data_IF_965220338455
#
_entry.id   IF_965220338455
#
_cell.length_a   1.000
_cell.length_b   1.000
_cell.length_c   1.000
_cell.angle_alpha   90.00
_cell.angle_beta   90.00
_cell.angle_gamma   90.00
#
_symmetry.space_group_name_H-M   'P 1'
#
loop_
_entity.id
_entity.type
_entity.pdbx_description
1 polymer ?
#
# COMPACT_ATOMS: atom_id res chain seq x y z
N UNK A 1 34.92 -5.31 -14.47
CA UNK A 1 34.91 -5.87 -12.85
C UNK A 1 36.26 -6.68 -12.72
N UNK A 2 37.56 -6.03 -12.02
CA UNK A 2 38.36 -6.82 -11.88
C UNK A 2 37.73 -7.92 -10.74
N UNK A 3 38.48 -9.34 -11.08
CA UNK A 3 37.95 -10.07 -10.48
C UNK A 3 38.18 -10.35 -9.24
N UNK A 4 39.62 -9.82 -8.83
CA UNK A 4 40.40 -9.40 -7.51
C UNK A 4 40.41 -8.43 -6.23
N UNK A 5 39.69 -6.67 -7.13
CA UNK A 5 39.41 -6.02 -6.13
C UNK A 5 37.87 -5.66 -5.71
N UNK A 6 37.71 -5.38 -5.02
CA UNK A 6 36.31 -4.46 -4.16
C UNK A 6 36.41 -3.28 -5.44
N UNK A 7 34.81 -3.68 -5.55
CA UNK A 7 34.55 -2.67 -6.79
C UNK A 7 32.95 -2.37 -5.89
N UNK A 8 32.47 -0.92 -6.84
CA UNK A 8 31.28 -0.35 -6.50
C UNK A 8 30.44 0.30 -7.85
N UNK A 9 29.06 0.24 -7.87
CA UNK A 9 28.68 0.76 -9.18
C UNK A 9 27.50 2.20 -8.24
N UNK A 10 27.68 2.98 -8.46
CA UNK A 10 26.92 3.84 -8.60
C UNK A 10 26.06 4.39 -9.92
N UNK A 11 24.64 4.65 -9.14
CA UNK A 11 23.44 4.40 -10.48
C UNK A 11 23.16 5.73 -10.18
N UNK A 12 22.84 6.96 -11.31
CA UNK A 12 22.25 8.42 -10.86
C UNK A 12 21.19 8.47 -11.86
N UNK A 13 20.00 8.89 -11.56
CA UNK A 13 18.81 9.43 -12.04
C UNK A 13 18.91 10.88 -11.61
N UNK A 14 18.88 11.85 -12.64
CA UNK A 14 18.61 13.51 -12.87
C UNK A 14 17.27 14.04 -12.98
N UNK A 15 16.18 13.84 -11.92
CA UNK A 15 14.91 13.74 -12.43
C UNK A 15 14.46 14.80 -13.03
N UNK A 16 15.43 16.29 -12.92
CA UNK A 16 15.36 17.40 -13.31
C UNK A 16 15.62 17.17 -15.17
N UNK A 17 16.22 16.69 -15.77
CA UNK A 17 16.76 16.25 -17.03
C UNK A 17 15.54 15.89 -17.83
N UNK A 18 15.05 15.26 -17.46
CA UNK A 18 13.24 14.99 -17.69
C UNK A 18 12.35 15.59 -17.61
N UNK A 19 12.41 16.31 -16.99
CA UNK A 19 11.36 17.56 -16.49
C UNK A 19 11.30 18.60 -17.64
N UNK A 20 12.72 18.89 -17.93
CA UNK A 20 12.89 19.69 -18.28
C UNK A 20 13.04 19.79 -20.07
N UNK A 21 12.56 18.31 -20.42
CA UNK A 21 12.64 17.79 -21.63
C UNK A 21 11.57 18.27 -22.54
N UNK A 22 10.39 18.58 -21.99
CA UNK A 22 9.37 19.33 -22.45
C UNK A 22 9.04 20.75 -22.53
N UNK A 23 10.30 21.48 -21.79
CA UNK A 23 10.44 23.02 -21.60
C UNK A 23 11.36 24.03 -22.20
N UNK A 24 12.87 22.78 -22.19
CA UNK A 24 14.11 23.67 -22.57
C UNK A 24 14.04 23.29 -24.42
N UNK A 25 15.03 24.63 -24.79
CA UNK A 25 15.04 24.28 -26.43
C UNK A 25 16.45 23.07 -26.44
N UNK A 26 16.47 22.97 -27.52
CA UNK A 26 18.00 21.82 -27.97
C UNK A 26 18.95 22.57 -27.10
N UNK A 27 19.18 24.14 -27.37
CA UNK A 27 20.43 25.02 -26.76
C UNK A 27 20.43 24.23 -25.65
N UNK A 28 19.39 25.19 -24.97
CA UNK A 28 19.58 25.32 -23.37
C UNK A 28 19.55 23.58 -23.14
N UNK A 29 18.86 22.64 -23.29
CA UNK A 29 19.29 20.82 -22.74
C UNK A 29 20.52 20.74 -22.95
N UNK A 30 21.35 20.91 -23.97
CA UNK A 30 22.64 20.59 -24.01
C UNK A 30 23.60 21.55 -23.14
N UNK A 31 23.08 22.83 -23.02
CA UNK A 31 24.22 23.10 -22.05
C UNK A 31 24.17 22.98 -20.33
N UNK A 32 22.52 22.50 -20.35
CA UNK A 32 22.21 21.64 -18.86
C UNK A 32 22.94 20.42 -18.44
N UNK A 33 23.12 19.26 -19.90
CA UNK A 33 23.60 18.05 -19.71
C UNK A 33 25.18 18.46 -19.45
N UNK A 34 25.50 19.47 -20.50
CA UNK A 34 27.01 19.26 -20.97
C UNK A 34 27.69 20.33 -19.17
N UNK A 35 26.74 20.64 -18.44
CA UNK A 35 27.17 21.48 -17.18
C UNK A 35 27.24 20.59 -16.00
N UNK A 36 25.74 19.78 -16.43
CA UNK A 36 25.84 18.58 -15.41
C UNK A 36 27.00 17.05 -15.34
N UNK A 37 27.67 16.76 -16.44
CA UNK A 37 28.53 16.16 -17.14
C UNK A 37 29.92 16.40 -16.35
N UNK A 38 30.03 18.12 -16.80
CA UNK A 38 31.19 18.40 -15.71
C UNK A 38 31.47 18.54 -14.75
N UNK A 39 30.22 18.29 -13.61
CA UNK A 39 29.87 18.69 -12.24
C UNK A 39 30.07 17.39 -11.87
N UNK A 40 29.97 16.24 -12.44
CA UNK A 40 30.28 14.75 -12.19
C UNK A 40 31.34 14.24 -11.92
N UNK A 41 32.04 14.46 -13.50
CA UNK A 41 33.20 14.29 -14.16
C UNK A 41 34.06 14.98 -12.83
N UNK A 42 33.84 16.58 -12.22
CA UNK A 42 34.60 16.96 -11.00
C UNK A 42 34.81 16.04 -10.06
N UNK A 43 33.94 15.17 -9.34
CA UNK A 43 33.43 14.38 -8.45
C UNK A 43 34.49 12.92 -8.56
N UNK A 44 34.49 12.33 -9.53
CA UNK A 44 35.43 10.93 -9.96
C UNK A 44 36.62 10.71 -10.43
N UNK A 45 37.05 9.99 -10.07
CA UNK A 45 38.62 9.93 -10.06
C UNK A 45 38.92 9.49 -11.57
N UNK A 46 40.35 9.69 -11.68
CA UNK A 46 40.52 9.56 -13.21
C UNK A 46 41.21 7.75 -13.50
N UNK A 47 40.83 7.12 -12.48
CA UNK A 47 40.93 5.64 -12.03
C UNK A 47 39.78 5.14 -11.92
N UNK A 48 38.41 5.80 -11.92
CA UNK A 48 37.21 4.96 -12.19
C UNK A 48 36.32 5.49 -13.39
N UNK A 49 35.00 5.24 -13.43
CA UNK A 49 34.50 5.29 -14.98
C UNK A 49 32.88 5.74 -14.70
N UNK A 50 32.86 7.30 -15.35
CA UNK A 50 31.45 7.57 -15.46
C UNK A 50 31.09 7.48 -16.86
N UNK A 51 29.78 7.11 -17.27
CA UNK A 51 29.09 6.83 -18.51
C UNK A 51 27.55 7.46 -18.06
N UNK A 52 27.24 7.54 -19.18
CA UNK A 52 25.76 8.25 -19.50
C UNK A 52 25.14 7.04 -20.23
N UNK A 53 23.96 6.23 -19.48
CA UNK A 53 23.15 5.33 -20.42
C UNK A 53 21.88 5.52 -20.89
N UNK A 54 21.49 6.94 -20.06
CA UNK A 54 20.18 7.24 -20.84
C UNK A 54 20.13 8.78 -20.94
N UNK A 55 18.96 9.34 -21.56
CA UNK A 55 19.01 11.01 -20.85
C UNK A 55 19.07 11.40 -19.77
N UNK A 56 19.01 10.67 -18.64
CA UNK A 56 18.79 11.30 -17.61
C UNK A 56 19.63 10.23 -16.04
N UNK A 57 19.94 8.88 -16.72
CA UNK A 57 20.79 8.52 -15.73
C UNK A 57 22.18 8.13 -15.89
N UNK A 58 22.95 8.12 -15.30
CA UNK A 58 24.40 8.21 -15.27
C UNK A 58 24.75 6.88 -14.46
N UNK A 59 26.19 6.28 -14.96
CA UNK A 59 26.86 5.26 -13.94
C UNK A 59 28.37 5.48 -13.63
N UNK A 60 28.53 5.42 -12.26
CA UNK A 60 29.61 5.38 -12.10
C UNK A 60 30.47 4.39 -11.88
N UNK A 61 31.22 3.31 -12.13
CA UNK A 61 32.19 2.29 -11.75
C UNK A 61 33.33 2.89 -11.18
N UNK A 62 32.91 2.70 -9.60
CA UNK A 62 34.29 2.82 -8.44
C UNK A 62 35.38 1.70 -8.49
N UNK A 63 36.35 1.80 -8.52
CA UNK A 63 37.50 0.68 -8.31
C UNK A 63 38.38 0.93 -7.31
N UNK A 64 38.94 -0.24 -7.03
CA UNK A 64 39.48 -0.19 -5.74
C UNK A 64 39.06 0.18 -4.28
N UNK A 65 37.62 0.16 -4.27
CA UNK A 65 36.82 0.21 -3.26
C UNK A 65 37.21 -0.42 -1.84
N UNK A 66 37.96 0.86 -1.10
CA UNK A 66 38.55 -0.18 0.22
C UNK A 66 37.62 -0.75 1.32
N UNK A 67 36.35 0.58 1.47
CA UNK A 67 35.25 0.05 2.20
C UNK A 67 34.14 0.59 1.79
N UNK A 68 32.69 0.03 1.78
CA UNK A 68 31.60 0.38 1.54
C UNK A 68 31.21 1.83 1.47
N UNK A 69 31.76 2.60 3.11
CA UNK A 69 31.74 3.62 3.20
C UNK A 69 31.98 4.84 2.05
N UNK A 70 33.27 4.47 1.32
CA UNK A 70 33.74 5.28 0.68
C UNK A 70 32.80 5.99 -0.59
N UNK A 71 31.77 4.45 -1.13
CA UNK A 71 30.92 5.01 -2.34
C UNK A 71 30.01 5.89 -1.97
N UNK A 72 29.41 5.75 -0.23
CA UNK A 72 28.46 6.66 0.00
C UNK A 72 28.82 8.05 0.27
N UNK A 73 30.34 8.11 0.71
CA UNK A 73 31.06 9.67 0.25
C UNK A 73 30.94 10.48 -1.08
N UNK A 74 31.30 9.29 -2.01
CA UNK A 74 31.43 9.57 -3.21
C UNK A 74 29.98 9.98 -3.61
N UNK A 75 28.91 9.15 -3.41
CA UNK A 75 27.29 9.73 -3.73
C UNK A 75 27.14 10.99 -3.15
N UNK A 76 27.61 10.88 -1.73
CA UNK A 76 27.29 12.35 -1.19
C UNK A 76 27.74 13.45 -2.29
N UNK A 77 28.78 13.35 -2.18
CA UNK A 77 29.69 14.43 -3.05
C UNK A 77 28.95 14.51 -4.17
N UNK A 78 28.20 13.53 -5.35
CA UNK A 78 27.61 13.71 -6.45
C UNK A 78 26.94 14.14 -5.96
N UNK A 79 25.56 14.17 -5.77
CA UNK A 79 24.18 14.40 -5.10
C UNK A 79 24.44 16.46 -4.62
N UNK A 80 25.48 16.62 -3.79
CA UNK A 80 25.82 17.93 -3.48
C UNK A 80 26.31 18.89 -4.76
N UNK A 81 26.59 18.17 -5.62
CA UNK A 81 27.65 18.43 -6.93
C UNK A 81 26.45 18.86 -7.96
N UNK A 82 25.45 17.72 -8.02
CA UNK A 82 23.95 17.85 -9.02
C UNK A 82 23.57 19.16 -8.43
N UNK A 83 22.67 18.93 -7.32
CA UNK A 83 21.86 20.04 -6.88
C UNK A 83 22.20 21.12 -6.66
N UNK A 84 23.19 21.56 -6.85
CA UNK A 84 23.84 22.88 -7.02
C UNK A 84 22.96 23.61 -7.49
N UNK A 85 22.50 25.20 -7.81
CA UNK A 85 21.47 25.40 -8.78
C UNK A 85 22.82 25.73 -9.85
N UNK A 86 21.64 25.76 -11.22
CA UNK A 86 22.51 25.85 -12.68
C UNK A 86 21.90 26.95 -13.12
N UNK A 87 22.52 28.05 -13.13
CA UNK A 87 21.77 29.32 -13.84
C UNK A 87 22.41 29.14 -15.33
N UNK A 88 21.61 28.97 -16.17
CA UNK A 88 20.94 28.78 -17.64
C UNK A 88 20.94 30.25 -18.13
N UNK A 89 21.23 30.89 -18.74
CA UNK A 89 21.09 32.33 -19.20
C UNK A 89 19.82 33.08 -19.59
N UNK A 90 18.37 32.03 -18.93
CA UNK A 90 17.02 32.71 -19.15
C UNK A 90 16.35 32.27 -17.93
N UNK A 91 16.97 30.66 -16.97
CA UNK A 91 16.27 30.23 -16.00
C UNK A 91 17.40 29.67 -15.29
N UNK A 92 17.16 29.91 -14.00
CA UNK A 92 18.08 29.42 -12.52
C UNK A 92 17.07 28.09 -12.59
N UNK A 93 17.77 26.96 -12.48
CA UNK A 93 17.18 25.59 -12.41
C UNK A 93 18.08 25.04 -10.90
N UNK A 94 17.14 24.27 -10.21
CA UNK A 94 17.81 23.34 -9.16
C UNK A 94 17.48 21.88 -9.22
N UNK A 95 18.91 21.24 -10.19
CA UNK A 95 18.02 20.15 -10.37
C UNK A 95 18.07 19.26 -8.83
N UNK A 96 17.77 17.66 -9.11
CA UNK A 96 17.41 16.97 -8.20
C UNK A 96 17.43 15.33 -8.58
N UNK A 97 18.28 14.30 -8.05
CA UNK A 97 18.79 13.58 -8.50
C UNK A 97 18.06 11.79 -7.34
N UNK A 98 18.26 10.72 -7.62
CA UNK A 98 18.19 9.92 -6.83
C UNK A 98 19.14 9.05 -7.36
N UNK A 99 20.21 8.62 -5.72
CA UNK A 99 21.17 8.04 -6.41
C UNK A 99 21.28 6.29 -5.76
N UNK A 100 21.77 5.13 -6.32
CA UNK A 100 21.39 4.07 -6.03
C UNK A 100 23.38 3.28 -5.79
N UNK A 101 23.67 2.73 -4.69
CA UNK A 101 24.61 2.07 -4.52
C UNK A 101 24.69 0.69 -4.51
N UNK A 102 25.22 -0.10 -5.25
CA UNK A 102 26.26 -1.57 -5.04
C UNK A 102 27.49 -1.52 -4.79
N UNK A 103 28.01 -2.94 -3.59
CA UNK A 103 29.37 -3.05 -3.69
C UNK A 103 29.72 -4.53 -3.67
N UNK A 104 30.58 -4.62 -4.49
CA UNK A 104 31.67 -5.41 -4.46
C UNK A 104 32.39 -6.53 -3.79
N UNK A 105 32.29 -7.36 -3.22
CA UNK A 105 33.54 -7.78 -2.51
C UNK A 105 33.68 -9.43 -3.23
N UNK A 106 34.95 -9.39 -3.87
CA UNK A 106 35.08 -10.75 -4.85
C UNK A 106 34.90 -11.72 -3.63
N UNK A 107 34.45 -12.71 -3.47
CA UNK A 107 34.08 -14.02 -2.89
C UNK A 107 34.94 -15.15 -3.68
N UNK A 108 36.18 -15.45 -2.62
CA UNK A 108 37.08 -17.06 -3.44
C UNK A 108 36.21 -18.42 -4.43
N UNK A 109 34.95 -18.10 -3.45
CA UNK A 109 34.17 -20.02 -3.66
C UNK A 109 33.44 -19.53 -4.78
N UNK A 110 32.86 -18.23 -5.18
CA UNK A 110 31.94 -18.02 -6.46
C UNK A 110 32.94 -18.49 -8.12
N UNK A 111 31.93 -19.10 -8.57
CA UNK A 111 32.39 -19.64 -10.16
C UNK A 111 31.33 -18.64 -10.97
N UNK A 112 31.14 -17.61 -10.91
CA UNK A 112 30.09 -16.75 -11.72
C UNK A 112 30.52 -15.94 -12.45
N UNK A 113 30.65 -16.10 -13.68
CA UNK A 113 30.56 -15.41 -15.15
C UNK A 113 30.63 -13.76 -14.89
N UNK A 114 31.94 -13.46 -14.79
CA UNK A 114 32.20 -11.92 -14.76
C UNK A 114 31.29 -10.76 -15.50
N UNK A 115 30.55 -11.39 -16.55
CA UNK A 115 29.48 -10.62 -17.25
C UNK A 115 28.15 -10.61 -16.51
N UNK A 116 27.85 -11.70 -15.98
CA UNK A 116 26.48 -11.70 -15.29
C UNK A 116 26.76 -11.05 -13.36
N UNK A 117 28.21 -11.06 -13.51
CA UNK A 117 28.59 -10.23 -12.03
C UNK A 117 28.22 -9.38 -12.22
N UNK A 118 28.72 -8.21 -13.16
CA UNK A 118 28.37 -6.68 -13.45
C UNK A 118 27.39 -6.94 -13.93
N UNK A 119 25.93 -7.21 -14.35
CA UNK A 119 24.83 -7.35 -14.62
C UNK A 119 24.39 -6.92 -13.34
N UNK A 120 24.34 -8.07 -12.20
CA UNK A 120 23.93 -8.34 -11.45
C UNK A 120 24.65 -7.28 -10.14
N UNK A 121 25.36 -6.47 -10.27
CA UNK A 121 25.74 -5.40 -9.50
C UNK A 121 25.25 -4.01 -10.05
N UNK A 122 25.02 -4.06 -11.45
CA UNK A 122 24.34 -2.76 -11.94
C UNK A 122 22.50 -2.99 -11.84
N UNK A 123 22.00 -3.88 -12.03
CA UNK A 123 20.86 -4.39 -11.66
C UNK A 123 20.57 -3.88 -9.70
N UNK A 124 21.52 -4.40 -9.55
CA UNK A 124 21.27 -3.51 -7.48
C UNK A 124 21.20 -2.53 -7.34
N UNK A 125 21.92 -1.70 -8.17
CA UNK A 125 22.43 -0.77 -7.84
C UNK A 125 20.96 0.21 -8.44
N UNK A 126 20.81 -0.42 -9.77
CA UNK A 126 19.02 0.48 -10.05
C UNK A 126 18.26 0.08 -9.32
N UNK A 127 18.36 -1.17 -8.49
CA UNK A 127 17.31 -1.11 -7.60
C UNK A 127 16.72 -0.29 -6.50
N UNK A 128 18.53 -0.04 -6.17
CA UNK A 128 18.41 0.96 -5.22
C UNK A 128 18.05 2.15 -5.25
N UNK A 129 18.54 2.78 -6.32
CA UNK A 129 18.03 4.34 -7.10
C UNK A 129 16.32 4.44 -7.54
N UNK A 130 16.34 3.36 -8.43
CA UNK A 130 14.32 3.08 -8.07
C UNK A 130 14.03 3.34 -6.51
N UNK A 131 14.61 2.94 -5.75
CA UNK A 131 13.61 2.69 -4.25
C UNK A 131 13.92 4.19 -3.71
N UNK A 132 15.39 4.45 -3.93
CA UNK A 132 15.08 6.58 -3.66
C UNK A 132 14.63 6.97 -4.21
N UNK A 133 14.35 7.42 -5.32
CA UNK A 133 12.92 7.28 -6.13
C UNK A 133 12.05 7.98 -5.60
N UNK A 134 11.64 6.52 -5.24
CA UNK A 134 10.17 6.92 -4.43
C UNK A 134 10.45 7.31 -2.80
N UNK A 135 11.44 7.11 -2.23
CA UNK A 135 11.40 7.83 -0.64
C UNK A 135 11.19 9.22 -0.89
N UNK A 136 11.32 10.29 -2.23
CA UNK A 136 11.12 11.56 -2.61
C UNK A 136 12.87 11.88 -3.05
N UNK A 137 13.01 13.11 -3.26
CA UNK A 137 13.97 13.77 -3.94
C UNK A 137 15.00 13.98 -3.00
N UNK A 138 16.22 13.59 -3.75
CA UNK A 138 17.50 14.02 -3.23
C UNK A 138 17.53 12.88 -2.54
N UNK A 139 17.04 11.66 -2.76
CA UNK A 139 18.04 10.31 -1.54
C UNK A 139 19.16 9.36 -2.64
N UNK A 140 19.81 9.26 -1.54
CA UNK A 140 20.98 8.18 -1.76
C UNK A 140 20.96 7.12 -0.98
N UNK A 141 20.53 5.84 -1.74
CA UNK A 141 20.61 3.96 -1.21
C UNK A 141 21.81 3.41 -1.57
N UNK A 142 22.04 2.32 -0.75
CA UNK A 142 22.91 1.68 -0.80
C UNK A 142 21.81 0.29 -1.19
N UNK A 143 22.40 -0.69 -1.49
CA UNK A 143 21.66 -1.60 -1.97
C UNK A 143 21.88 -3.25 -1.04
N UNK A 144 21.11 -3.40 -0.43
CA UNK A 144 20.77 -4.49 1.01
C UNK A 144 20.18 -5.75 0.16
N UNK A 145 20.50 -7.07 -0.14
CA UNK A 145 20.35 -7.89 -0.59
C UNK A 145 18.92 -8.28 -0.16
N UNK A 146 18.44 -8.11 1.16
CA UNK A 146 17.55 -8.49 1.75
C UNK A 146 16.59 -7.47 1.22
N UNK A 147 16.41 -6.64 0.83
CA UNK A 147 15.47 -5.42 0.08
C UNK A 147 15.62 -5.58 -1.35
N UNK A 148 16.42 -6.26 -2.10
CA UNK A 148 15.60 -6.66 -3.59
C UNK A 148 14.80 -8.38 -3.20
N UNK A 149 15.29 -9.07 -2.10
CA UNK A 149 14.31 -10.32 -1.84
C UNK A 149 13.29 -9.83 -1.73
N UNK A 150 12.46 -8.96 -0.73
CA UNK A 150 11.46 -8.36 -0.19
C UNK A 150 11.11 -7.62 -1.55
N UNK A 151 11.66 -6.64 -2.14
CA UNK A 151 10.84 -6.14 -3.19
C UNK A 151 10.16 -7.29 -4.95
N UNK A 152 11.24 -8.26 -4.69
CA UNK A 152 10.56 -9.48 -5.60
C UNK A 152 9.81 -10.09 -4.79
N UNK A 153 9.51 -10.93 -3.57
CA UNK A 153 8.44 -11.66 -2.74
C UNK A 153 7.32 -10.76 -2.76
N UNK A 154 7.31 -9.32 -2.66
CA UNK A 154 6.05 -7.85 -2.90
C UNK A 154 5.33 -8.33 -4.17
N UNK A 155 6.14 -8.02 -5.38
CA UNK A 155 5.97 -8.59 -6.73
C UNK A 155 5.27 -9.86 -6.89
N UNK A 156 6.00 -11.03 -6.31
CA UNK A 156 5.10 -12.06 -6.63
C UNK A 156 4.04 -12.29 -5.69
N UNK A 157 3.94 -12.21 -4.77
CA UNK A 157 2.64 -12.01 -3.88
C UNK A 157 1.37 -11.07 -4.69
N UNK A 158 1.27 -9.68 -5.11
CA UNK A 158 1.12 -9.13 -6.07
C UNK A 158 -0.04 -9.44 -6.83
N UNK A 159 1.32 -10.49 -7.79
CA UNK A 159 0.67 -11.44 -8.96
C UNK A 159 -0.17 -12.24 -9.06
N UNK A 160 0.27 -12.99 -7.40
CA UNK A 160 -0.68 -14.46 -6.81
C UNK A 160 -2.13 -13.50 -6.67
N UNK A 161 -2.36 -12.41 -5.95
CA UNK A 161 -3.64 -12.14 -6.28
C UNK A 161 -4.32 -11.43 -6.92
N UNK A 162 -3.44 -10.90 -8.14
CA UNK A 162 -3.85 -10.56 -9.29
C UNK A 162 -4.42 -11.78 -10.30
N UNK A 163 -3.64 -12.73 -9.49
CA UNK A 163 -4.10 -13.77 -10.82
C UNK A 163 -5.24 -14.75 -10.05
N UNK A 164 -5.18 -15.01 -9.06
CA UNK A 164 -6.48 -15.36 -7.83
C UNK A 164 -7.70 -15.00 -8.48
N UNK A 165 -7.65 -13.02 -8.37
CA UNK A 165 -8.69 -12.59 -9.02
C UNK A 165 -9.65 -13.12 -10.32
N UNK A 166 -8.54 -12.68 -10.95
CA UNK A 166 -8.82 -13.26 -12.68
C UNK A 166 -9.25 -14.91 -12.67
N UNK A 167 -8.82 -15.72 -11.70
CA UNK A 167 -9.20 -17.41 -12.03
C UNK A 167 -10.40 -17.50 -11.24
N UNK A 168 -10.65 -16.63 -11.00
CA UNK A 168 -12.31 -17.05 -9.85
C UNK A 168 -11.81 -17.70 -8.62
N UNK A 169 -10.62 -17.72 -7.96
CA UNK A 169 -9.94 -18.34 -6.78
C UNK A 169 -10.65 -18.02 -5.55
N UNK A 170 -11.16 -16.93 -5.37
CA UNK A 170 -12.18 -16.27 -4.08
C UNK A 170 -13.27 -17.06 -4.60
N UNK A 171 -13.59 -16.50 -3.27
CA UNK A 171 -15.30 -16.91 -2.51
C UNK A 171 -15.61 -16.07 -1.53
N UNK A 172 -16.70 -16.15 -1.67
CA UNK A 172 -17.58 -15.03 -0.69
C UNK A 172 -18.62 -15.75 0.56
N UNK A 173 -18.00 -16.16 1.96
CA UNK A 173 -18.95 -16.81 2.69
C UNK A 173 -19.53 -15.71 3.50
N UNK A 174 -20.74 -16.53 3.88
CA UNK A 174 -21.97 -15.85 4.75
C UNK A 174 -22.18 -16.17 5.71
N UNK A 175 -21.77 -15.21 6.68
CA UNK A 175 -21.80 -15.81 8.10
C UNK A 175 -23.52 -15.07 8.57
N UNK A 176 -23.75 -16.07 9.50
CA UNK A 176 -25.67 -15.81 9.59
C UNK A 176 -25.67 -14.71 10.81
N UNK A 177 -26.12 -13.50 11.19
CA UNK A 177 -26.50 -12.35 12.21
C UNK A 177 -27.78 -13.08 12.58
N UNK A 178 -28.47 -13.65 13.63
CA UNK A 178 -29.52 -13.89 14.21
C UNK A 178 -29.79 -12.35 15.37
N UNK A 179 -31.02 -12.18 14.73
CA UNK A 179 -31.84 -11.55 16.48
C UNK A 179 -31.88 -12.26 17.21
N UNK A 180 -31.34 -12.21 18.06
CA UNK A 180 -31.63 -12.87 19.81
C UNK A 180 -33.09 -12.90 20.78
N UNK A 181 -33.54 -12.07 20.45
CA UNK A 181 -34.79 -11.49 20.69
C UNK A 181 -36.16 -12.37 20.11
N UNK A 182 -35.87 -12.58 18.70
CA UNK A 182 -37.49 -13.67 18.05
C UNK A 182 -36.52 -14.77 16.99
N UNK A 183 -34.65 -14.79 17.50
CA UNK A 183 -34.61 -16.36 16.71
C UNK A 183 -34.37 -16.53 14.83
N UNK A 184 -34.73 -14.64 14.56
CA UNK A 184 -34.38 -15.13 12.92
C UNK A 184 -33.08 -14.43 12.53
N UNK A 185 -32.88 -14.60 11.24
CA UNK A 185 -32.01 -13.98 10.69
C UNK A 185 -32.36 -12.96 10.53
N UNK A 186 -31.08 -12.03 10.45
CA UNK A 186 -30.98 -10.14 10.88
C UNK A 186 -30.17 -9.70 10.43
N UNK A 187 -29.38 -10.27 9.67
CA UNK A 187 -28.17 -10.03 8.53
C UNK A 187 -27.41 -11.09 8.65
N UNK A 188 -26.27 -11.09 7.71
CA UNK A 188 -25.25 -12.11 7.15
C UNK A 188 -24.09 -11.22 6.87
N UNK A 189 -22.97 -11.23 7.51
CA UNK A 189 -21.70 -10.58 7.02
C UNK A 189 -20.58 -11.38 5.76
N UNK A 190 -20.17 -10.62 4.80
CA UNK A 190 -19.18 -11.45 4.27
C UNK A 190 -17.97 -11.32 4.35
N UNK A 191 -17.84 -12.59 4.20
CA UNK A 191 -16.60 -12.69 4.54
C UNK A 191 -15.73 -13.32 3.34
N UNK A 192 -14.69 -12.77 2.49
CA UNK A 192 -13.71 -13.15 1.63
C UNK A 192 -13.13 -14.14 2.49
N UNK A 193 -13.08 -15.42 1.24
CA UNK A 193 -12.05 -16.52 1.28
C UNK A 193 -11.31 -16.90 -0.06
N UNK A 194 -9.73 -17.61 0.06
CA UNK A 194 -9.12 -17.26 -0.98
C UNK A 194 -8.69 -19.29 -0.62
N UNK A 195 -9.34 -19.54 -1.92
CA UNK A 195 -9.33 -20.79 -2.56
C UNK A 195 -8.13 -21.48 -3.25
N UNK A 196 -7.18 -21.91 -2.78
CA UNK A 196 -6.07 -22.10 -3.32
C UNK A 196 -5.57 -23.22 -4.27
N UNK A 197 -4.91 -23.21 -4.84
CA UNK A 197 -5.23 -24.75 -6.43
C UNK A 197 -4.87 -26.08 -5.24
N UNK A 198 -3.63 -25.91 -4.26
CA UNK A 198 -3.48 -27.24 -3.98
C UNK A 198 -5.12 -27.84 -2.50
N UNK A 199 -6.16 -26.81 -2.74
CA UNK A 199 -6.92 -27.27 -2.02
C UNK A 199 -7.07 -26.20 -0.71
N UNK A 200 -5.90 -25.84 -0.25
CA UNK A 200 -5.97 -24.87 0.97
C UNK A 200 -6.83 -23.63 0.74
N UNK A 201 -8.02 -23.43 2.03
CA UNK A 201 -8.62 -22.52 2.11
C UNK A 201 -7.79 -21.51 3.07
N UNK A 202 -7.54 -20.44 2.72
CA UNK A 202 -6.94 -18.98 3.14
C UNK A 202 -7.79 -18.12 3.90
N UNK A 203 -7.45 -17.34 4.72
CA UNK A 203 -8.47 -16.45 5.45
C UNK A 203 -8.05 -15.06 5.36
N UNK A 204 -8.94 -14.13 5.56
CA UNK A 204 -8.92 -13.11 5.04
C UNK A 204 -7.57 -12.37 6.36
N UNK A 205 -7.41 -12.78 7.62
CA UNK A 205 -6.43 -12.26 8.09
C UNK A 205 -4.76 -13.21 7.62
N UNK A 206 -4.96 -13.85 6.54
CA UNK A 206 -2.92 -13.89 6.14
C UNK A 206 -3.16 -13.52 4.49
N UNK A 207 -4.35 -12.94 4.32
CA UNK A 207 -3.68 -12.18 2.86
C UNK A 207 -4.02 -10.58 3.01
N UNK A 208 -5.40 -10.22 3.37
CA UNK A 208 -5.82 -8.82 3.42
C UNK A 208 -4.43 -8.28 3.86
N UNK A 209 -3.92 -8.02 4.92
CA UNK A 209 -2.65 -7.02 5.10
C UNK A 209 -1.81 -7.72 4.02
N UNK A 210 -1.11 -8.85 3.45
CA UNK A 210 -1.05 -8.37 2.40
C UNK A 210 -1.29 -7.71 0.79
N UNK A 211 -2.23 -8.00 0.71
CA UNK A 211 -3.74 -7.21 -0.28
C UNK A 211 -2.81 -5.82 -0.34
N UNK A 212 -3.19 -5.31 1.43
CA UNK A 212 -2.82 -3.74 1.64
C UNK A 212 -1.33 -3.63 1.20
N UNK A 213 -0.61 -4.06 1.74
CA UNK A 213 1.02 -3.77 1.64
C UNK A 213 1.17 -4.04 0.32
N UNK A 214 0.53 -4.46 -0.81
CA UNK A 214 1.14 -4.60 -2.31
C UNK A 214 0.36 -3.73 -3.28
N UNK A 215 -0.94 -3.17 -2.54
CA UNK A 215 -1.62 -2.79 -3.31
C UNK A 215 -2.88 -3.08 -3.80
N UNK A 216 -3.03 -4.28 -3.88
CA UNK A 216 -4.24 -5.22 -4.21
C UNK A 216 -5.24 -5.50 -3.57
N UNK A 217 -5.41 -4.35 -2.44
CA UNK A 217 -6.60 -4.43 -1.64
C UNK A 217 -8.08 -3.66 -2.66
N UNK A 218 -7.70 -2.92 -3.40
CA UNK A 218 -9.06 -2.04 -4.18
C UNK A 218 -9.69 -2.65 -4.96
N UNK A 219 -8.66 -3.76 -5.71
CA UNK A 219 -9.07 -4.89 -6.59
C UNK A 219 -10.19 -5.87 -5.98
N UNK A 220 -9.46 -6.44 -4.67
CA UNK A 220 -10.18 -7.38 -3.57
C UNK A 220 -11.79 -6.51 -3.14
N UNK A 221 -11.53 -5.30 -2.83
CA UNK A 221 -12.83 -5.01 -2.47
C UNK A 221 -13.83 -4.28 -3.35
N UNK A 222 -13.52 -4.01 -4.64
CA UNK A 222 -14.24 -4.11 -5.86
C UNK A 222 -15.22 -5.37 -5.93
N UNK A 223 -14.13 -6.35 -6.19
CA UNK A 223 -14.95 -7.61 -6.08
C UNK A 223 -15.40 -8.01 -5.15
N UNK A 224 -15.43 -8.10 -3.80
CA UNK A 224 -16.19 -8.41 -2.64
C UNK A 224 -17.42 -7.61 -3.45
N UNK A 225 -17.53 -6.23 -3.31
CA UNK A 225 -18.47 -5.52 -3.62
C UNK A 225 -19.59 -6.08 -4.49
N UNK A 226 -18.87 -6.63 -5.39
CA UNK A 226 -19.62 -7.01 -6.90
C UNK A 226 -20.57 -8.13 -6.49
N UNK A 227 -19.55 -9.11 -5.97
CA UNK A 227 -19.82 -10.32 -5.38
C UNK A 227 -21.00 -10.53 -4.29
N UNK A 228 -21.27 -9.51 -3.68
CA UNK A 228 -22.43 -9.56 -2.84
C UNK A 228 -23.62 -8.29 -3.69
N UNK A 229 -23.52 -7.60 -4.25
CA UNK A 229 -24.05 -6.86 -5.04
C UNK A 229 -25.13 -8.12 -5.53
N UNK A 230 -24.30 -9.02 -6.21
CA UNK A 230 -24.85 -10.05 -7.33
C UNK A 230 -25.86 -10.91 -6.40
N UNK A 231 -25.34 -10.99 -5.23
CA UNK A 231 -25.88 -12.02 -4.11
C UNK A 231 -27.73 -11.08 -3.36
N UNK A 232 -27.66 -10.31 -3.20
CA UNK A 232 -28.25 -9.19 -2.83
C UNK A 232 -29.72 -8.80 -4.11
N UNK A 233 -29.02 -9.47 -5.13
CA UNK A 233 -30.16 -8.77 -6.40
C UNK A 233 -30.83 -10.21 -6.31
N UNK A 234 -30.15 -11.39 -6.00
CA UNK A 234 -30.86 -12.84 -6.00
C UNK A 234 -31.75 -12.93 -5.24
N UNK A 235 -31.43 -12.34 -3.75
CA UNK A 235 -32.25 -12.29 -2.58
C UNK A 235 -33.13 -11.32 -2.48
N UNK A 236 -33.21 -10.12 -3.54
CA UNK A 236 -34.22 -9.03 -4.11
C UNK A 236 -35.39 -9.88 -4.87
N UNK A 237 -34.76 -10.71 -5.71
CA UNK A 237 -35.84 -11.66 -6.90
C UNK A 237 -36.50 -12.84 -6.12
N UNK A 238 -36.16 -12.99 -5.00
CA UNK A 238 -36.60 -14.27 -4.30
C UNK A 238 -37.84 -13.61 -2.76
N UNK A 239 -37.85 -12.32 -2.67
CA UNK A 239 -37.99 -11.42 -1.29
C UNK A 239 -37.52 -12.05 -0.26
N UNK A 240 -36.84 -12.26 -0.08
CA UNK A 240 -35.37 -12.19 1.29
C UNK A 240 -34.70 -10.75 1.45
N UNK A 241 -35.24 -10.21 2.79
CA UNK A 241 -35.25 -8.93 3.08
C UNK A 241 -33.46 -8.77 4.09
N UNK A 242 -32.52 -9.64 4.32
CA UNK A 242 -31.42 -9.92 4.52
C UNK A 242 -30.69 -8.63 4.37
N UNK A 243 -29.69 -8.12 4.97
CA UNK A 243 -29.06 -7.04 4.41
C UNK A 243 -27.79 -7.59 4.88
N UNK A 244 -26.61 -7.38 4.35
CA UNK A 244 -25.26 -8.34 4.20
C UNK A 244 -24.15 -7.16 4.53
N UNK A 245 -23.37 -7.53 5.64
CA UNK A 245 -22.56 -6.43 6.05
C UNK A 245 -20.93 -6.91 5.22
N UNK A 246 -20.11 -5.56 4.75
CA UNK A 246 -19.25 -5.53 4.17
C UNK A 246 -17.82 -5.30 4.93
N UNK A 247 -16.99 -5.59 5.22
CA UNK A 247 -15.43 -5.29 6.14
C UNK A 247 -15.21 -4.19 4.83
N UNK A 248 -15.03 -3.08 5.61
CA UNK A 248 -13.70 -1.94 4.80
C UNK A 248 -12.52 -1.78 5.33
N UNK A 249 -11.62 -1.93 4.61
CA UNK A 249 -10.37 -1.44 4.93
C UNK A 249 -9.86 0.08 5.38
N UNK A 250 -9.05 0.11 6.32
CA UNK A 250 -8.49 1.16 7.01
C UNK A 250 -7.94 2.16 5.84
N UNK A 251 -7.52 1.49 4.38
CA UNK A 251 -6.65 2.66 2.94
C UNK A 251 -8.08 3.46 2.49
N UNK A 252 -9.26 2.31 2.21
CA UNK A 252 -10.61 2.60 1.85
C UNK A 252 -11.74 3.49 2.82
N UNK A 253 -11.17 3.68 3.81
CA UNK A 253 -11.97 4.84 4.78
C UNK A 253 -11.46 6.16 4.41
N UNK A 254 -10.43 6.32 4.05
CA UNK A 254 -10.03 7.75 3.42
C UNK A 254 -10.30 7.93 2.11
N UNK A 255 -10.49 7.16 1.52
CA UNK A 255 -11.45 7.73 -0.24
C UNK A 255 -12.84 7.66 -0.29
N UNK A 256 -12.76 8.79 -0.92
CA UNK A 256 -13.86 9.29 -1.36
C UNK A 256 -14.73 8.54 -2.61
N UNK A 257 -14.13 8.33 -3.44
CA UNK A 257 -13.92 7.47 -5.01
C UNK A 257 -14.88 6.22 -4.33
N UNK A 258 -14.64 5.41 -2.98
CA UNK A 258 -15.11 4.61 -2.41
C UNK A 258 -16.76 4.82 -2.78
N UNK A 259 -16.87 5.78 -2.34
CA UNK A 259 -18.29 6.34 -2.12
C UNK A 259 -18.90 5.78 -3.35
N UNK A 260 -19.04 6.70 -4.58
CA UNK A 260 -19.17 6.45 -5.75
C UNK A 260 -19.05 5.56 -6.45
N UNK A 261 -18.29 4.64 -6.09
CA UNK A 261 -18.25 2.95 -6.12
C UNK A 261 -19.52 2.57 -5.41
N UNK A 262 -19.94 2.62 -4.23
CA UNK A 262 -20.99 1.61 -3.86
C UNK A 262 -22.30 2.17 -4.49
N UNK A 263 -21.94 3.89 -4.96
CA UNK A 263 -23.54 4.49 -5.39
C UNK A 263 -23.71 3.75 -6.40
N UNK A 264 -22.86 3.54 -7.64
CA UNK A 264 -22.73 3.46 -8.89
C UNK A 264 -23.41 1.84 -8.83
N UNK A 265 -22.82 1.02 -8.08
CA UNK A 265 -23.08 -0.34 -7.72
C UNK A 265 -24.81 -0.52 -7.43
N UNK A 266 -25.10 0.10 -6.46
CA UNK A 266 -26.51 0.09 -5.92
C UNK A 266 -27.41 0.48 -6.95
N UNK A 267 -26.93 1.68 -7.84
CA UNK A 267 -27.48 2.38 -8.56
C UNK A 267 -28.15 0.88 -10.29
N UNK A 268 -26.80 0.60 -10.59
CA UNK A 268 -26.58 -0.44 -11.45
C UNK A 268 -27.84 -1.91 -11.23
N UNK A 269 -27.45 -2.16 -9.81
CA UNK A 269 -28.15 -3.81 -9.42
C UNK A 269 -29.64 -3.43 -9.02
N UNK A 270 -29.82 -1.87 -8.79
CA UNK A 270 -31.33 -1.38 -8.60
C UNK A 270 -31.70 -2.08 -6.95
N UNK A 271 -30.69 -2.56 -6.53
CA UNK A 271 -31.01 -2.04 -4.94
C UNK A 271 -30.74 -1.46 -3.83
N UNK A 272 -31.93 -1.36 -2.95
CA UNK A 272 -31.96 -1.29 -1.58
C UNK A 272 -30.64 -0.57 -0.97
N UNK A 273 -30.50 0.43 -0.57
CA UNK A 273 -29.23 1.02 0.03
C UNK A 273 -29.29 0.34 1.42
N UNK A 274 -30.42 0.30 2.14
CA UNK A 274 -31.00 -0.21 3.68
C UNK A 274 -29.99 -1.69 3.44
N UNK A 275 -30.24 -2.40 2.42
CA UNK A 275 -30.06 -4.37 2.24
C UNK A 275 -28.46 -3.85 2.37
N UNK A 276 -27.40 -3.00 2.42
CA UNK A 276 -25.93 -3.06 2.45
C UNK A 276 -25.74 -2.14 4.20
N UNK A 277 -24.72 -2.94 4.83
CA UNK A 277 -24.20 -2.68 5.53
C UNK A 277 -22.68 -2.59 5.55
N UNK A 278 -21.68 -1.77 5.92
CA UNK A 278 -20.20 -1.09 6.31
C UNK A 278 -20.05 -1.45 7.40
N UNK A 279 -19.01 -2.02 7.69
CA UNK A 279 -18.24 -2.42 9.31
C UNK A 279 -16.92 -1.96 8.75
N UNK A 280 -16.84 -1.34 10.04
CA UNK A 280 -15.11 -0.14 9.92
C UNK A 280 -14.43 -0.23 11.26
N UNK A 281 -13.33 -1.15 11.50
CA UNK A 281 -12.47 -1.43 13.04
C UNK A 281 -12.27 0.01 13.27
N UNK A 282 -12.29 -0.01 14.83
CA UNK A 282 -12.13 1.34 15.77
C UNK A 282 -10.64 1.89 15.12
N UNK A 283 -9.91 1.08 14.85
CA UNK A 283 -8.51 1.71 14.65
C UNK A 283 -8.33 2.34 13.43
N UNK A 284 -9.43 1.69 12.10
CA UNK A 284 -9.23 2.40 10.69
C UNK A 284 -9.55 3.63 11.34
N UNK A 285 -10.51 3.82 12.16
CA UNK A 285 -11.39 5.31 11.75
C UNK A 285 -10.56 6.55 12.61
N UNK A 286 -9.93 6.40 13.67
CA UNK A 286 -9.10 6.80 14.55
C UNK A 286 -7.90 7.30 13.71
N UNK A 287 -6.84 6.28 13.19
CA UNK A 287 -6.44 6.68 12.10
C UNK A 287 -6.54 7.71 10.72
N UNK A 288 -7.46 7.81 10.38
CA UNK A 288 -8.05 9.16 9.52
C UNK A 288 -9.69 9.88 9.71
N UNK A 289 -9.62 10.11 11.37
CA UNK A 289 -11.16 10.43 11.93
C UNK A 289 -11.72 11.66 11.44
N UNK A 290 -11.16 13.15 10.30
CA UNK A 290 -12.24 13.78 9.68
C UNK A 290 -12.65 13.22 7.95
N UNK A 291 -11.79 12.61 7.88
CA UNK A 291 -12.00 11.87 6.17
C UNK A 291 -12.86 10.87 6.37
N UNK A 292 -12.44 9.89 7.34
CA UNK A 292 -13.59 8.78 7.52
C UNK A 292 -15.07 9.20 8.05
N UNK A 293 -14.97 10.08 9.37
CA UNK A 293 -16.39 10.76 9.42
C UNK A 293 -17.16 11.40 8.26
N UNK A 294 -16.36 11.92 7.10
CA UNK A 294 -17.11 12.72 5.99
C UNK A 294 -17.43 11.39 5.10
N UNK A 295 -16.92 10.67 4.88
CA UNK A 295 -16.82 9.63 4.10
C UNK A 295 -18.64 8.74 4.80
N UNK A 296 -18.30 8.25 5.99
CA UNK A 296 -19.19 7.58 6.62
C UNK A 296 -20.71 8.52 6.74
N UNK A 297 -20.73 10.03 6.97
CA UNK A 297 -21.79 10.29 6.75
C UNK A 297 -22.47 10.38 5.45
N UNK A 298 -21.61 10.48 3.94
CA UNK A 298 -21.90 10.43 3.10
C UNK A 298 -23.31 8.72 2.78
N UNK A 299 -22.05 7.86 3.06
CA UNK A 299 -22.57 6.96 2.70
C UNK A 299 -24.09 6.38 3.97
N UNK A 300 -23.96 7.01 5.10
CA UNK A 300 -25.40 6.99 6.13
C UNK A 300 -26.38 8.26 5.09
N UNK A 301 -26.35 8.63 4.61
CA UNK A 301 -27.22 9.58 3.20
C UNK A 301 -27.63 8.85 2.62
N UNK A 302 -27.15 8.25 1.97
CA UNK A 302 -27.67 7.34 0.78
C UNK A 302 -28.48 6.06 1.49
N UNK A 303 -28.66 6.07 2.58
CA UNK A 303 -28.95 4.58 3.72
C UNK A 303 -28.52 3.55 3.83
N UNK A 304 -27.32 3.50 3.36
CA UNK A 304 -25.86 2.49 4.02
C UNK A 304 -26.04 2.51 5.49
N UNK A 305 -26.20 1.47 6.16
CA UNK A 305 -26.10 1.49 8.33
C UNK A 305 -24.48 1.26 8.20
N UNK A 306 -23.90 2.04 8.87
CA UNK A 306 -22.26 1.21 9.33
C UNK A 306 -22.45 0.88 10.66
N UNK A 307 -21.40 -0.07 10.98
CA UNK A 307 -21.17 -0.65 11.84
C UNK A 307 -19.58 -0.48 12.98
N UNK A 308 -19.62 0.06 13.82
CA UNK A 308 -18.40 0.03 14.45
C UNK A 308 -17.97 -1.42 14.71
N UNK A 309 -16.59 -1.81 14.15
CA UNK A 309 -16.39 -3.42 14.45
C UNK A 309 -14.95 -3.04 15.60
N UNK A 310 -15.00 -4.46 16.17
CA UNK A 310 -13.79 -4.33 16.89
C UNK A 310 -13.77 -3.20 18.56
N UNK A 311 -14.98 -2.95 18.89
CA UNK A 311 -15.33 -2.14 19.88
C UNK A 311 -15.02 -2.41 20.78
N UNK A 312 -13.84 -1.50 21.88
CA UNK A 312 -13.36 -1.96 23.12
C UNK A 312 -11.84 -2.44 23.06
N UNK A 313 -11.33 -2.77 21.96
CA UNK A 313 -10.19 -3.28 22.05
C UNK A 313 -9.02 -1.94 21.86
N UNK A 314 -9.80 -0.94 21.25
CA UNK A 314 -8.46 0.33 21.28
C UNK A 314 -8.66 1.70 22.21
N UNK A 315 -8.11 2.53 22.44
CA UNK A 315 -7.95 3.56 22.98
C UNK A 315 -8.99 4.67 22.96
N UNK A 316 -10.03 4.68 22.37
CA UNK A 316 -10.76 5.60 22.14
C UNK A 316 -11.98 5.76 23.28
N UNK A 317 -11.84 7.02 24.10
CA UNK A 317 -12.36 7.54 24.78
C UNK A 317 -14.49 7.37 24.22
N UNK A 318 -15.19 7.47 25.43
CA UNK A 318 -16.43 7.71 24.87
C UNK A 318 -16.54 8.75 24.69
N UNK A 319 -16.24 9.80 24.53
CA UNK A 319 -16.22 11.10 23.73
C UNK A 319 -16.38 11.56 22.58
N UNK A 320 -15.74 10.03 21.48
CA UNK A 320 -15.65 10.06 20.55
C UNK A 320 -16.98 9.64 19.36
N UNK A 321 -17.67 8.14 20.25
CA UNK A 321 -18.75 8.23 20.17
C UNK A 321 -20.19 8.93 19.66
N UNK A 322 -20.10 9.75 20.57
CA UNK A 322 -21.44 10.58 20.23
C UNK A 322 -21.24 11.64 18.96
N UNK A 323 -20.05 11.27 18.15
CA UNK A 323 -19.97 12.06 16.87
C UNK A 323 -19.45 10.97 15.99
N UNK A 324 -19.18 10.12 16.19
CA UNK A 324 -19.26 8.82 14.79
C UNK A 324 -20.64 8.72 14.44
N UNK A 325 -20.62 8.70 13.04
CA UNK A 325 -21.88 8.33 11.98
C UNK A 325 -21.85 6.75 11.52
N UNK A 326 -22.21 6.11 13.26
CA UNK A 326 -22.80 4.92 12.85
C UNK A 326 -24.09 4.42 13.59
N UNK A 327 -24.20 3.37 13.34
CA UNK A 327 -25.70 2.59 13.41
C UNK A 327 -25.93 1.20 14.00
N UNK A 328 -24.83 0.65 14.30
CA UNK A 328 -24.26 -0.79 14.97
C UNK A 328 -23.27 -0.62 15.29
N UNK A 329 -22.56 -0.97 16.78
CA UNK A 329 -21.62 -1.67 17.37
C UNK A 329 -21.26 -3.66 17.53
N UNK A 330 -20.55 -3.86 16.83
CA UNK A 330 -20.32 -4.87 17.20
C UNK A 330 -19.19 -5.58 18.27
N UNK A 331 -19.33 -6.06 19.40
CA UNK A 331 -18.67 -6.74 20.53
C UNK A 331 -17.92 -7.50 20.38
N UNK A 332 -16.70 -7.54 20.24
CA UNK A 332 -15.21 -8.48 19.57
C UNK A 332 -15.82 -9.35 20.94
N UNK A 333 -15.47 -10.59 20.08
CA UNK A 333 -15.26 -12.61 20.06
C UNK A 333 -14.80 -12.40 21.68
N UNK A 334 -13.88 -11.56 22.12
CA UNK A 334 -12.85 -11.93 23.08
C UNK A 334 -13.68 -11.01 24.21
N UNK A 335 -14.60 -10.26 24.29
CA UNK A 335 -15.82 -9.80 25.34
C UNK A 335 -16.42 -10.99 25.59
N UNK A 336 -17.07 -11.41 24.85
CA UNK A 336 -18.13 -12.55 24.49
C UNK A 336 -17.81 -13.98 25.65
N UNK A 337 -16.54 -13.79 24.88
CA UNK A 337 -15.83 -15.45 25.34
C UNK A 337 -16.00 -15.06 26.83
N UNK A 338 -15.31 -14.49 27.40
CA UNK A 338 -15.58 -13.96 29.00
C UNK A 338 -16.77 -14.77 29.76
N UNK A 339 -18.07 -14.31 29.01
CA UNK A 339 -19.40 -14.46 29.59
C UNK A 339 -19.54 -16.24 29.70
N UNK A 340 -19.97 -16.25 30.96
CA UNK A 340 -20.87 -15.77 32.15
C UNK A 340 -19.55 -15.50 33.09
N UNK A 341 -18.84 -16.26 33.21
CA UNK A 341 -17.52 -15.47 33.91
C UNK A 341 -17.40 -13.81 34.67
N UNK A 342 -17.15 -13.03 33.96
CA UNK A 342 -16.93 -11.63 33.53
C UNK A 342 -18.19 -10.80 31.96
N UNK A 343 -19.21 -10.44 32.71
CA UNK A 343 -19.92 -9.49 31.51
C UNK A 343 -19.53 -8.14 31.52
N UNK A 344 -18.75 -7.81 32.71
CA UNK A 344 -18.82 -6.19 33.17
C UNK A 344 -18.84 -5.21 31.23
N UNK A 345 -17.75 -5.38 30.78
CA UNK A 345 -17.57 -4.73 29.85
C UNK A 345 -19.13 -4.59 28.60
N UNK A 346 -19.26 -6.16 28.55
CA UNK A 346 -20.76 -6.37 27.41
C UNK A 346 -21.80 -5.60 28.01
N UNK A 347 -22.10 -5.67 28.86
CA UNK A 347 -22.76 -5.07 29.85
C UNK A 347 -22.75 -3.06 29.63
N UNK A 348 -21.19 -2.40 29.99
CA UNK A 348 -21.41 -1.56 29.75
C UNK A 348 -21.22 -0.96 27.85
N UNK A 349 -21.01 -1.52 27.27
CA UNK A 349 -21.43 -1.61 25.69
C UNK A 349 -22.69 -1.70 25.48
N UNK A 350 -23.69 -2.58 26.18
CA UNK A 350 -24.89 -2.94 25.34
C UNK A 350 -25.71 -0.77 26.36
N UNK A 351 -25.16 -0.75 27.70
CA UNK A 351 -25.48 0.44 28.04
C UNK A 351 -25.49 1.60 27.17
N UNK A 352 -23.93 2.00 26.88
CA UNK A 352 -23.58 3.03 25.79
C UNK A 352 -24.69 2.87 24.33
N UNK A 353 -24.94 1.43 23.80
CA UNK A 353 -25.26 1.25 22.54
C UNK A 353 -26.92 1.88 22.78
N UNK A 354 -28.10 1.80 23.82
CA UNK A 354 -28.74 1.96 24.32
C UNK A 354 -29.20 3.70 24.28
N UNK A 355 -28.04 4.45 24.94
CA UNK A 355 -28.30 5.34 25.06
C UNK A 355 -28.06 6.64 24.07
N UNK A 356 -27.39 5.73 22.88
CA UNK A 356 -26.72 6.34 21.67
C UNK A 356 -28.31 6.00 20.78
N UNK A 357 -28.59 5.06 21.05
CA UNK A 357 -29.66 4.61 20.71
C UNK A 357 -29.14 3.74 19.10
N UNK A 358 -27.75 3.16 19.53
CA UNK A 358 -27.18 1.95 18.11
C UNK A 358 -27.69 0.57 18.36
N UNK A 359 -28.10 -0.06 17.29
CA UNK A 359 -27.89 -1.34 17.30
C UNK A 359 -26.68 -2.44 17.96
N UNK A 360 -26.96 -3.62 18.65
CA UNK A 360 -25.56 -3.99 18.76
C UNK A 360 -25.39 -5.55 18.58
N UNK A 361 -24.71 -5.96 18.06
CA UNK A 361 -23.78 -7.10 17.45
C UNK A 361 -22.93 -7.90 18.06
N UNK A 362 -23.38 -9.09 19.31
CA UNK A 362 -22.35 -9.61 19.52
C UNK A 362 -21.39 -10.71 18.89
N UNK A 363 -20.39 -10.79 18.32
CA UNK A 363 -19.28 -11.89 18.18
C UNK A 363 -19.05 -13.18 18.99
N UNK A 364 -18.93 -14.45 17.89
CA UNK A 364 -18.35 -15.59 18.37
C UNK A 364 -19.30 -16.45 19.06
N UNK A 365 -20.36 -16.05 19.22
CA UNK A 365 -21.67 -17.19 20.02
C UNK A 365 -21.91 -17.90 19.56
#
# INVERSE_FOLDING_TARGET
VCRKENSGIVVINISTLQEAMGVLDTTQRDALLASLVSRLNECVSEADMLAQVNQDRFVVLVRNVERPHSLMLLAKNLMDSITRQLDLETLALRPTASIGISFYQPNAEETMDAKKEAELLLSQASSAMNMAMREGKNQILFFEPRLARKAKERLTKETEIMNALTQGDFSLYLQPQIDLRTGRLAGAEALIRWNRKDGELTLPSEFIPLAEEVGGIEALDEWVISESMKILSAWQKQNIGVPISLNVSGIQIANLSYVELLEKMLREYQLDPHMLHLEVTETAYISNMEQAAEMLARLRKIGIKIALDDFGMGYAGLNYLQHLPVDIIKIDKNFVDQIPADDALVRIVASIADVLALDVVAEGV
#
